data_IF_114078361752
#
_entry.id   IF_114078361752
#
_cell.length_a   1.000
_cell.length_b   1.000
_cell.length_c   1.000
_cell.angle_alpha   90.00
_cell.angle_beta   90.00
_cell.angle_gamma   90.00
#
_symmetry.space_group_name_H-M   'P 1'
#
loop_
_entity.id
_entity.type
_entity.pdbx_description
1 polymer ?
#
# COMPACT_ATOMS: atom_id res chain seq x y z
N UNK A 1 24.79 1.62 -21.96
CA UNK A 1 24.29 2.10 -20.75
C UNK A 1 23.20 0.78 -21.53
N UNK A 2 22.80 -0.17 -20.57
CA UNK A 2 21.49 -1.48 -20.61
C UNK A 2 20.03 -0.30 -19.93
N UNK A 3 18.93 -1.20 -21.15
CA UNK A 3 18.21 0.58 -20.32
C UNK A 3 17.25 -0.18 -19.14
N UNK A 4 17.29 1.38 -18.58
CA UNK A 4 16.88 1.06 -17.20
C UNK A 4 15.32 0.91 -16.82
N UNK A 5 14.83 -0.31 -17.44
CA UNK A 5 13.73 -0.32 -17.34
C UNK A 5 13.22 -1.23 -16.07
N UNK A 6 12.49 -1.02 -14.93
CA UNK A 6 11.34 -1.74 -14.27
C UNK A 6 10.16 -2.73 -15.04
N UNK A 7 10.49 -3.70 -14.89
CA UNK A 7 9.50 -5.09 -15.16
C UNK A 7 8.82 -5.48 -14.02
N UNK A 8 7.71 -4.96 -13.82
CA UNK A 8 6.73 -4.82 -12.86
C UNK A 8 5.54 -6.07 -13.35
N UNK A 9 5.07 -7.28 -12.61
CA UNK A 9 3.98 -7.45 -12.33
C UNK A 9 3.01 -7.02 -11.28
N UNK A 10 1.73 -7.40 -11.38
CA UNK A 10 0.89 -7.01 -11.28
C UNK A 10 -0.01 -8.37 -10.23
N UNK A 11 -0.61 -8.47 -9.09
CA UNK A 11 -1.82 -9.86 -8.64
C UNK A 11 -2.34 -8.50 -7.63
N UNK A 12 -3.85 -8.67 -8.73
CA UNK A 12 -5.00 -8.11 -8.37
C UNK A 12 -4.82 -7.15 -9.32
N UNK A 13 -5.79 -6.94 -10.23
CA UNK A 13 -5.90 -5.56 -10.84
C UNK A 13 -7.48 -4.87 -10.46
N UNK A 14 -7.13 -4.60 -9.43
CA UNK A 14 -8.07 -3.65 -9.00
C UNK A 14 -8.33 -2.15 -9.12
N UNK A 15 -8.60 -1.75 -8.09
CA UNK A 15 -8.35 -0.20 -7.82
C UNK A 15 -7.15 0.37 -7.95
N UNK A 16 -6.62 0.09 -6.61
CA UNK A 16 -5.16 0.12 -7.27
C UNK A 16 -4.14 0.18 -7.67
N UNK A 17 -4.78 -1.34 -8.72
CA UNK A 17 -3.52 -1.30 -10.04
C UNK A 17 -4.16 -0.33 -10.92
N UNK A 18 -5.50 0.22 -11.25
CA UNK A 18 -5.92 0.64 -11.46
C UNK A 18 -5.28 2.50 -11.74
N UNK A 19 -5.14 2.86 -10.62
CA UNK A 19 -4.86 3.71 -10.17
C UNK A 19 -3.04 3.95 -10.26
N UNK A 20 -2.76 2.93 -9.92
CA UNK A 20 -1.22 2.50 -10.62
C UNK A 20 -0.51 2.79 -11.98
N UNK A 21 -1.73 1.66 -12.68
CA UNK A 21 -1.30 1.97 -14.15
C UNK A 21 -1.66 3.40 -15.08
N UNK A 22 -2.78 3.85 -14.21
CA UNK A 22 -3.10 5.36 -15.01
C UNK A 22 -2.27 6.29 -14.69
N UNK A 23 -1.74 6.02 -13.37
CA UNK A 23 -0.32 7.01 -12.83
C UNK A 23 0.77 6.73 -13.68
N UNK A 24 0.83 5.82 -13.98
CA UNK A 24 2.22 5.54 -15.40
C UNK A 24 2.11 6.25 -16.33
N UNK A 25 1.03 6.33 -16.82
CA UNK A 25 0.14 6.93 -18.18
C UNK A 25 0.66 8.48 -17.77
N UNK A 26 -0.15 9.16 -17.06
CA UNK A 26 -0.10 10.55 -16.44
C UNK A 26 1.03 10.99 -16.43
N UNK A 27 2.05 10.28 -15.79
CA UNK A 27 3.68 10.94 -15.33
C UNK A 27 4.43 10.50 -15.91
N UNK A 28 4.06 10.05 -17.39
CA UNK A 28 5.05 9.01 -18.33
C UNK A 28 5.89 10.60 -18.76
N UNK A 29 5.57 11.93 -18.23
CA UNK A 29 6.16 12.87 -19.07
C UNK A 29 6.64 14.15 -18.63
N UNK A 30 7.06 13.82 -17.04
CA UNK A 30 7.27 14.46 -15.71
C UNK A 30 8.21 14.75 -15.83
N UNK A 31 8.96 15.92 -15.65
CA UNK A 31 10.27 17.02 -15.52
C UNK A 31 10.70 16.96 -13.96
N UNK A 32 12.02 16.50 -13.60
CA UNK A 32 12.62 16.96 -12.51
C UNK A 32 12.61 17.76 -11.53
N UNK A 33 12.32 18.80 -12.35
CA UNK A 33 12.79 20.54 -11.99
C UNK A 33 11.81 20.97 -10.78
N UNK A 34 10.19 20.36 -10.84
CA UNK A 34 9.55 21.10 -10.02
C UNK A 34 8.53 20.10 -9.16
N UNK A 35 8.59 20.32 -7.96
CA UNK A 35 7.03 18.96 -6.90
C UNK A 35 6.35 18.30 -7.87
N UNK A 36 6.16 17.65 -8.22
CA UNK A 36 5.05 16.95 -9.05
C UNK A 36 4.13 16.41 -7.80
N UNK A 37 2.82 17.04 -8.02
CA UNK A 37 1.56 16.62 -7.23
C UNK A 37 1.68 14.92 -7.46
N UNK A 38 1.35 14.67 -6.22
CA UNK A 38 0.89 13.03 -6.78
C UNK A 38 2.32 11.95 -6.55
N UNK A 39 3.65 12.52 -6.39
CA UNK A 39 4.91 11.87 -6.48
C UNK A 39 5.46 12.59 -5.66
N UNK A 40 6.13 11.20 -5.37
CA UNK A 40 7.08 11.91 -3.80
C UNK A 40 8.83 12.24 -4.17
N UNK A 41 9.07 11.61 -5.48
CA UNK A 41 9.94 11.56 -5.94
C UNK A 41 9.57 11.25 -7.72
N UNK A 42 10.15 12.75 -8.70
CA UNK A 42 10.14 12.56 -10.54
C UNK A 42 11.00 11.48 -10.72
N UNK A 43 12.39 11.47 -10.04
CA UNK A 43 13.10 10.69 -10.54
C UNK A 43 13.45 9.78 -9.52
N UNK A 44 13.77 8.78 -8.76
CA UNK A 44 14.19 8.01 -7.70
C UNK A 44 15.47 7.08 -8.31
N UNK A 45 17.06 7.27 -7.82
CA UNK A 45 17.87 6.71 -7.61
C UNK A 45 18.14 6.38 -9.32
N UNK A 46 18.08 7.41 -10.22
CA UNK A 46 18.18 7.65 -12.00
C UNK A 46 16.63 6.87 -12.24
N UNK A 47 15.69 6.13 -11.65
CA UNK A 47 14.51 5.48 -12.24
C UNK A 47 13.38 6.66 -12.56
N UNK A 48 12.56 7.06 -13.38
CA UNK A 48 12.03 7.88 -14.04
C UNK A 48 10.60 6.90 -13.83
N UNK A 49 8.94 8.04 -13.98
CA UNK A 49 8.15 6.88 -13.67
C UNK A 49 7.87 6.35 -15.19
N UNK A 50 8.39 6.80 -16.27
CA UNK A 50 8.43 5.79 -17.67
C UNK A 50 9.40 5.00 -17.66
N UNK A 51 10.23 4.89 -17.02
CA UNK A 51 11.00 3.70 -16.87
C UNK A 51 10.10 2.26 -16.39
N UNK A 52 8.71 2.38 -15.83
CA UNK A 52 8.38 1.26 -15.35
C UNK A 52 7.19 0.83 -16.63
N UNK A 53 7.47 -0.25 -16.44
CA UNK A 53 6.59 -1.11 -17.40
C UNK A 53 5.86 -2.74 -17.10
N UNK A 54 4.10 -2.31 -17.29
CA UNK A 54 4.04 -3.62 -16.45
C UNK A 54 3.92 -5.09 -17.61
N UNK A 55 4.75 -6.01 -17.34
CA UNK A 55 5.11 -6.97 -18.44
C UNK A 55 4.20 -8.67 -17.64
N UNK A 56 3.57 -8.67 -16.57
CA UNK A 56 2.46 -9.57 -16.31
C UNK A 56 1.09 -8.70 -15.22
N UNK A 57 0.02 -9.42 -15.41
CA UNK A 57 -0.85 -9.15 -14.16
C UNK A 57 -1.58 -10.80 -14.17
N UNK A 58 -1.90 -10.78 -12.77
CA UNK A 58 -3.36 -11.50 -12.65
C UNK A 58 -4.43 -11.67 -11.51
N UNK A 59 -5.50 -11.98 -12.09
CA UNK A 59 -6.55 -11.79 -11.66
C UNK A 59 -7.70 -13.07 -11.58
N UNK A 60 -8.72 -12.98 -10.90
CA UNK A 60 -9.88 -13.86 -10.65
C UNK A 60 -11.09 -13.74 -11.37
N UNK A 61 -11.46 -12.55 -11.69
CA UNK A 61 -12.58 -11.79 -11.74
C UNK A 61 -12.94 -12.24 -13.47
N UNK A 62 -13.72 -13.03 -13.60
CA UNK A 62 -14.20 -13.09 -15.15
C UNK A 62 -14.33 -12.38 -15.68
N UNK A 63 -14.79 -11.01 -15.00
CA UNK A 63 -14.60 -9.65 -16.08
C UNK A 63 -13.28 -9.26 -16.51
N UNK A 64 -12.38 -9.52 -15.93
CA UNK A 64 -10.78 -9.34 -16.10
C UNK A 64 -9.84 -10.06 -16.66
N UNK A 65 -10.24 -11.93 -16.41
CA UNK A 65 -9.07 -12.27 -17.04
C UNK A 65 -9.04 -12.28 -18.47
N UNK A 66 -8.13 -12.59 -19.15
CA UNK A 66 -7.77 -12.44 -20.56
C UNK A 66 -7.91 -11.30 -21.20
N UNK A 67 -8.31 -10.32 -20.49
CA UNK A 67 -8.55 -8.10 -21.25
C UNK A 67 -6.69 -8.40 -21.16
N UNK A 68 -6.55 -7.32 -21.90
CA UNK A 68 -5.07 -6.49 -21.69
C UNK A 68 -5.21 -5.39 -20.53
N UNK A 69 -4.28 -5.62 -19.60
CA UNK A 69 -4.59 -4.45 -18.53
C UNK A 69 -4.59 -3.13 -18.26
N UNK A 70 -4.50 -2.50 -20.00
CA UNK A 70 -5.09 -1.33 -20.17
C UNK A 70 -6.34 -1.08 -20.24
N UNK A 71 -7.14 -2.52 -20.36
CA UNK A 71 -8.66 -2.33 -20.46
C UNK A 71 -9.22 -2.59 -19.12
N UNK A 72 -8.66 -3.93 -18.60
CA UNK A 72 -8.73 -4.65 -17.15
C UNK A 72 -9.04 -4.25 -16.37
N UNK A 73 -7.61 -2.67 -16.14
CA UNK A 73 -7.90 -1.54 -15.06
C UNK A 73 -9.13 -0.92 -14.69
N UNK A 74 -9.93 -0.58 -15.72
CA UNK A 74 -11.67 -0.04 -15.79
C UNK A 74 -12.39 -1.21 -15.99
N UNK A 75 -12.14 -2.22 -16.01
CA UNK A 75 -13.51 -3.34 -15.76
C UNK A 75 -13.60 -3.63 -14.64
N UNK A 76 -15.24 -4.10 -14.42
CA UNK A 76 -16.18 -3.78 -12.84
C UNK A 76 -15.50 -5.07 -12.43
N UNK A 77 -15.20 -4.79 -10.92
CA UNK A 77 -16.04 -4.20 -9.79
C UNK A 77 -15.10 -3.06 -10.07
N UNK A 78 -14.37 -2.45 -10.78
CA UNK A 78 -13.33 -1.32 -10.63
C UNK A 78 -14.18 0.07 -10.88
N UNK A 79 -14.03 1.43 -10.21
CA UNK A 79 -14.64 2.49 -9.94
C UNK A 79 -13.86 3.27 -9.32
N UNK A 80 -12.64 3.34 -9.67
CA UNK A 80 -11.91 4.74 -9.18
C UNK A 80 -11.69 5.79 -10.42
N UNK A 81 -11.46 6.66 -9.40
CA UNK A 81 -11.45 8.05 -10.81
C UNK A 81 -10.26 7.38 -11.91
N UNK A 82 -11.09 8.28 -12.90
CA UNK A 82 -10.69 8.16 -14.10
C UNK A 82 -9.24 9.31 -14.32
N UNK A 83 -8.28 9.30 -14.05
CA UNK A 83 -7.30 10.65 -14.20
C UNK A 83 -6.37 10.60 -15.53
N UNK A 84 -6.24 9.61 -16.09
CA UNK A 84 -5.30 9.20 -17.26
C UNK A 84 -6.17 8.11 -18.11
N UNK A 85 -5.95 7.62 -19.49
CA UNK A 85 -6.25 6.48 -20.11
C UNK A 85 -4.97 5.98 -20.33
N UNK A 86 -5.43 4.44 -20.25
CA UNK A 86 -3.89 3.50 -20.26
C UNK A 86 -3.65 2.90 -21.50
N UNK A 87 -2.56 3.41 -22.51
CA UNK A 87 -2.57 2.80 -23.54
C UNK A 87 -2.39 1.15 -23.47
N UNK A 88 -2.85 0.55 -24.62
CA UNK A 88 -2.81 -1.18 -24.34
C UNK A 88 -1.18 -1.35 -24.78
N UNK A 89 -0.65 -2.40 -23.54
CA UNK A 89 0.59 -2.87 -23.86
C UNK A 89 0.84 -4.39 -24.52
N UNK A 90 -0.17 -4.65 -24.69
CA UNK A 90 -0.59 -6.44 -25.12
C UNK A 90 -0.44 -7.63 -23.88
N UNK A 91 -0.54 -7.25 -22.87
CA UNK A 91 0.03 -7.50 -21.42
C UNK A 91 -1.73 -8.29 -21.10
N UNK A 92 -1.84 -9.91 -21.04
CA UNK A 92 -3.52 -9.94 -20.94
C UNK A 92 -2.92 -10.17 -19.42
N UNK A 93 -4.33 -10.28 -18.94
CA UNK A 93 -4.41 -10.35 -17.13
C UNK A 93 -4.53 -12.14 -16.97
N UNK A 94 -4.08 -12.85 -16.46
CA UNK A 94 -3.75 -14.13 -16.62
C UNK A 94 -4.75 -14.86 -15.26
N UNK A 95 -5.02 -15.71 -15.40
CA UNK A 95 -5.88 -16.50 -14.43
C UNK A 95 -4.87 -16.96 -12.91
N UNK A 96 -5.05 -15.98 -12.05
CA UNK A 96 -4.19 -16.47 -10.76
C UNK A 96 -4.65 -17.55 -10.28
N UNK A 97 -4.53 -18.25 -9.18
CA UNK A 97 -4.97 -18.95 -8.44
C UNK A 97 -5.87 -18.40 -6.65
N UNK A 98 -7.36 -18.62 -6.98
CA UNK A 98 -8.05 -17.87 -5.71
C UNK A 98 -7.27 -18.23 -4.43
N UNK A 99 -7.47 -19.48 -4.14
CA UNK A 99 -7.23 -19.71 -2.33
C UNK A 99 -8.40 -18.81 -1.56
N UNK A 100 -7.96 -17.96 -0.45
CA UNK A 100 -8.24 -17.38 0.23
C UNK A 100 -8.55 -15.88 -0.24
N UNK A 101 -8.10 -15.35 -1.29
CA UNK A 101 -8.70 -14.28 -1.93
C UNK A 101 -10.31 -13.82 -2.26
N UNK A 102 -11.06 -14.62 -1.80
CA UNK A 102 -12.10 -13.68 -1.97
C UNK A 102 -13.12 -14.14 -0.91
N UNK A 103 -13.45 -13.18 -0.27
CA UNK A 103 -14.10 -13.03 1.15
C UNK A 103 -15.85 -13.46 0.57
N UNK A 104 -16.15 -13.21 1.61
CA UNK A 104 -17.73 -13.71 1.52
C UNK A 104 -18.23 -12.55 1.40
N UNK A 105 -18.50 -11.46 1.24
CA UNK A 105 -19.37 -10.27 0.49
C UNK A 105 -18.48 -9.86 -0.99
N UNK A 106 -17.18 -10.51 -0.85
CA UNK A 106 -16.87 -10.35 -3.07
C UNK A 106 -17.61 -11.38 -3.21
N UNK A 107 -17.69 -12.40 -3.05
CA UNK A 107 -18.56 -13.87 -3.86
C UNK A 107 -19.82 -13.11 -4.46
N UNK A 108 -20.53 -12.20 -4.30
CA UNK A 108 -21.93 -11.91 -4.99
C UNK A 108 -21.44 -11.16 -5.85
N UNK A 109 -20.18 -10.16 -5.48
CA UNK A 109 -19.71 -9.32 -6.52
C UNK A 109 -18.86 -10.01 -8.11
N UNK A 110 -18.03 -11.14 -7.46
CA UNK A 110 -17.30 -11.12 -8.29
C UNK A 110 -17.44 -12.46 -8.86
N UNK A 111 -17.95 -12.67 -9.94
CA UNK A 111 -17.82 -14.16 -10.80
C UNK A 111 -16.38 -14.79 -11.05
N UNK A 112 -16.20 -15.69 -10.96
CA UNK A 112 -14.68 -16.42 -10.86
C UNK A 112 -14.78 -16.84 -12.24
N UNK A 113 -13.07 -16.41 -13.02
CA UNK A 113 -12.93 -16.94 -14.45
C UNK A 113 -12.89 -18.15 -14.85
N UNK A 114 -13.26 -18.57 -15.00
CA UNK A 114 -13.71 -20.32 -15.82
C UNK A 114 -12.21 -21.12 -16.64
N UNK A 115 -11.51 -20.19 -16.84
CA UNK A 115 -9.84 -20.55 -17.29
C UNK A 115 -9.00 -21.28 -16.27
N UNK A 116 -8.34 -21.91 -16.99
CA UNK A 116 -7.67 -22.92 -16.01
C UNK A 116 -6.49 -22.33 -15.20
N UNK A 117 -6.27 -22.11 -13.94
CA UNK A 117 -5.49 -21.32 -13.19
C UNK A 117 -3.81 -21.26 -13.53
N UNK A 118 -2.82 -20.27 -14.13
CA UNK A 118 -1.86 -20.16 -14.76
C UNK A 118 -0.48 -20.20 -13.43
N UNK A 119 0.32 -21.11 -14.59
CA UNK A 119 1.81 -21.23 -13.73
C UNK A 119 2.43 -19.99 -13.40
N UNK A 120 2.53 -18.82 -11.75
CA UNK A 120 2.89 -17.87 -11.92
C UNK A 120 4.28 -17.79 -11.73
N UNK A 121 4.80 -19.03 -11.26
CA UNK A 121 5.88 -18.77 -11.36
C UNK A 121 6.62 -18.83 -12.62
N UNK A 122 6.33 -19.85 -13.97
CA UNK A 122 6.80 -19.68 -15.09
C UNK A 122 6.41 -18.51 -15.77
N UNK A 123 5.00 -17.84 -15.59
CA UNK A 123 4.94 -16.67 -16.18
C UNK A 123 5.83 -14.89 -15.93
N UNK A 124 5.97 -15.60 -14.33
CA UNK A 124 6.99 -14.38 -13.86
C UNK A 124 8.37 -14.57 -14.37
N UNK A 125 8.97 -15.67 -14.63
CA UNK A 125 10.28 -15.56 -15.00
C UNK A 125 10.30 -15.54 -16.71
N UNK A 126 9.09 -15.84 -17.31
CA UNK A 126 9.22 -15.77 -18.86
C UNK A 126 8.88 -14.25 -19.11
N UNK A 127 7.78 -13.47 -18.54
CA UNK A 127 7.99 -12.37 -18.67
C UNK A 127 9.46 -11.34 -18.36
N UNK A 128 10.21 -12.19 -17.36
CA UNK A 128 11.34 -11.20 -16.81
C UNK A 128 10.88 -10.01 -15.90
N UNK A 129 10.07 -10.59 -14.75
CA UNK A 129 9.54 -9.54 -13.74
C UNK A 129 10.87 -9.05 -12.99
N UNK A 130 10.52 -8.25 -12.69
CA UNK A 130 11.78 -7.20 -11.55
C UNK A 130 11.43 -7.34 -10.50
N UNK A 131 9.82 -6.84 -10.47
CA UNK A 131 9.36 -6.41 -9.38
C UNK A 131 7.66 -7.22 -9.52
N UNK A 132 7.02 -7.72 -8.58
CA UNK A 132 5.69 -8.46 -8.58
C UNK A 132 5.31 -7.27 -6.94
N UNK A 133 3.91 -7.16 -7.54
CA UNK A 133 3.41 -6.16 -6.59
C UNK A 133 2.17 -6.51 -5.84
N UNK A 134 1.69 -7.11 -4.95
CA UNK A 134 0.56 -7.46 -4.38
C UNK A 134 -0.42 -6.63 -3.96
N UNK A 135 -1.56 -6.15 -4.82
CA UNK A 135 -2.87 -5.83 -4.14
C UNK A 135 -4.12 -6.93 -4.06
N UNK A 136 -3.69 -7.59 -3.22
CA UNK A 136 -4.79 -9.14 -2.96
C UNK A 136 -6.03 -8.47 -2.23
N UNK A 137 -6.95 -8.97 -1.95
CA UNK A 137 -8.12 -8.65 -0.78
C UNK A 137 -7.62 -8.65 0.63
N UNK A 138 -7.82 -7.61 1.46
CA UNK A 138 -7.93 -7.76 2.88
C UNK A 138 -7.90 -9.32 3.45
N UNK A 139 -7.22 -9.99 4.07
CA UNK A 139 -7.13 -11.16 5.09
C UNK A 139 -7.02 -12.40 4.06
N UNK A 140 -6.77 -11.85 2.56
CA UNK A 140 -6.19 -13.59 1.34
C UNK A 140 -4.13 -13.74 1.54
N UNK A 141 -4.15 -14.06 3.47
CA UNK A 141 -3.39 -14.51 3.79
C UNK A 141 -2.94 -15.78 2.71
N UNK A 142 -3.14 -16.95 2.73
CA UNK A 142 -2.72 -18.13 1.82
C UNK A 142 -2.19 -17.56 0.57
N UNK A 143 -3.44 -16.31 -0.26
CA UNK A 143 -2.69 -15.97 -1.56
C UNK A 143 -1.83 -14.99 -1.67
N UNK A 144 -1.70 -14.56 -1.06
CA UNK A 144 -0.65 -13.73 -0.67
C UNK A 144 0.91 -14.23 -0.21
N UNK A 145 0.84 -15.10 0.58
CA UNK A 145 1.80 -16.43 0.83
C UNK A 145 2.08 -17.26 -0.37
N UNK A 146 1.40 -17.59 -1.29
CA UNK A 146 1.44 -18.06 -2.33
C UNK A 146 2.38 -17.31 -3.29
N UNK A 147 2.11 -15.79 -3.57
CA UNK A 147 2.47 -14.75 -4.82
C UNK A 147 3.76 -14.36 -3.80
N UNK A 148 4.35 -14.54 -2.74
CA UNK A 148 5.47 -14.18 -2.32
C UNK A 148 6.30 -15.32 -2.82
N UNK A 149 5.94 -16.70 -2.18
CA UNK A 149 6.79 -17.75 -2.69
C UNK A 149 7.22 -17.60 -4.30
N UNK A 150 5.72 -17.75 -5.19
CA UNK A 150 6.34 -17.47 -6.57
C UNK A 150 7.46 -16.58 -7.21
N UNK A 151 7.17 -15.29 -6.09
CA UNK A 151 8.22 -14.30 -6.47
C UNK A 151 9.44 -14.64 -5.84
N UNK A 152 9.54 -15.31 -4.89
CA UNK A 152 11.24 -15.69 -4.57
C UNK A 152 11.46 -17.40 -5.72
N UNK A 153 10.78 -18.11 -5.75
CA UNK A 153 10.92 -18.97 -7.00
C UNK A 153 11.52 -18.33 -8.41
N UNK A 154 10.74 -17.39 -8.89
CA UNK A 154 10.94 -16.16 -10.00
C UNK A 154 12.22 -15.58 -9.99
N UNK A 155 12.61 -15.56 -8.83
CA UNK A 155 13.50 -14.20 -8.71
C UNK A 155 13.41 -12.96 -8.73
N UNK A 156 11.86 -12.66 -8.48
CA UNK A 156 11.34 -10.84 -8.49
C UNK A 156 11.74 -10.34 -6.98
N UNK A 157 12.14 -9.52 -6.46
CA UNK A 157 11.28 -8.68 -5.98
C UNK A 157 10.06 -8.62 -5.23
N UNK A 158 9.32 -8.08 -4.13
CA UNK A 158 8.04 -8.39 -3.63
C UNK A 158 7.55 -7.19 -2.87
N UNK A 159 6.69 -6.44 -3.34
CA UNK A 159 6.33 -5.30 -3.05
C UNK A 159 4.47 -5.83 -2.45
N UNK A 160 4.45 -6.05 -0.91
CA UNK A 160 3.32 -6.42 -0.62
C UNK A 160 2.43 -4.84 0.13
N UNK A 161 1.18 -4.77 -0.85
CA UNK A 161 0.58 -3.60 -0.60
C UNK A 161 -0.69 -3.71 0.45
N UNK A 162 -0.42 -4.76 0.86
CA UNK A 162 -2.07 -5.71 2.02
C UNK A 162 -1.86 -6.17 3.16
N UNK A 163 -2.41 -5.76 4.73
CA UNK A 163 -2.04 -6.22 5.22
C UNK A 163 -2.10 -7.45 6.02
N UNK A 164 -1.26 -8.54 5.30
CA UNK A 164 -0.96 -9.95 5.37
C UNK A 164 0.86 -9.50 5.89
N UNK A 165 1.20 -10.09 6.59
CA UNK A 165 2.46 -10.02 7.33
C UNK A 165 3.75 -10.83 6.44
N UNK A 166 4.25 -10.24 5.43
CA UNK A 166 5.58 -10.94 5.34
C UNK A 166 6.55 -10.33 5.02
N UNK A 167 6.60 -8.89 5.05
CA UNK A 167 7.83 -8.33 5.35
C UNK A 167 8.36 -7.83 7.10
N UNK A 168 6.94 -7.81 7.38
CA UNK A 168 7.34 -7.89 9.02
C UNK A 168 7.68 -9.16 10.02
N UNK A 169 7.71 -10.01 9.64
CA UNK A 169 7.64 -11.76 9.07
C UNK A 169 9.20 -11.92 9.16
N UNK A 170 10.30 -12.34 10.21
CA UNK A 170 11.79 -12.46 10.42
C UNK A 170 11.87 -13.75 9.78
N UNK A 171 10.85 -14.78 9.79
CA UNK A 171 10.92 -16.02 8.63
C UNK A 171 11.14 -15.57 6.87
N UNK A 172 10.27 -14.99 6.70
CA UNK A 172 9.86 -14.51 5.08
C UNK A 172 10.91 -13.19 4.99
N UNK A 173 12.09 -12.41 5.86
CA UNK A 173 12.97 -11.23 5.62
C UNK A 173 14.09 -12.78 4.87
N UNK A 174 14.46 -13.81 5.75
CA UNK A 174 15.58 -13.98 5.83
C UNK A 174 15.40 -15.18 4.80
N UNK A 175 14.46 -15.85 4.13
CA UNK A 175 14.09 -16.13 3.10
C UNK A 175 14.37 -15.24 1.83
N UNK A 176 14.00 -14.20 1.65
CA UNK A 176 14.37 -13.05 0.65
C UNK A 176 15.81 -12.58 0.89
N UNK A 177 16.40 -12.58 2.11
CA UNK A 177 17.56 -12.37 2.01
C UNK A 177 18.82 -13.36 1.50
N UNK A 178 18.25 -14.95 2.06
CA UNK A 178 18.95 -16.21 1.18
C UNK A 178 18.89 -15.87 -0.24
N UNK A 179 18.04 -15.44 -0.90
CA UNK A 179 17.95 -15.63 -2.12
C UNK A 179 18.36 -14.23 -3.35
N UNK A 180 18.84 -13.27 -2.33
CA UNK A 180 19.29 -11.91 -2.92
C UNK A 180 18.38 -10.79 -3.26
N UNK A 181 17.57 -10.93 -2.06
CA UNK A 181 15.53 -10.40 -3.33
C UNK A 181 15.44 -9.27 -2.83
N UNK A 182 14.88 -8.36 -2.95
CA UNK A 182 14.69 -7.15 -1.89
C UNK A 182 12.77 -7.51 -1.94
N UNK A 183 12.78 -7.39 -1.17
CA UNK A 183 11.17 -7.13 -0.13
C UNK A 183 10.55 -5.46 0.58
N UNK A 184 9.66 -5.04 0.31
CA UNK A 184 9.23 -4.23 0.30
C UNK A 184 7.57 -4.31 0.59
N UNK A 185 7.24 -4.01 2.53
CA UNK A 185 5.86 -4.50 3.20
C UNK A 185 5.90 -3.84 4.10
N UNK A 186 4.65 -4.25 5.10
CA UNK A 186 3.56 -4.82 4.56
C UNK A 186 2.70 -3.55 4.84
N UNK A 187 1.12 -3.67 4.24
CA UNK A 187 0.00 -3.12 4.05
C UNK A 187 0.49 -1.68 3.87
N UNK A 188 0.30 -0.85 2.48
CA UNK A 188 0.67 0.54 2.03
C UNK A 188 0.51 1.85 2.38
N UNK A 189 1.07 2.40 2.69
CA UNK A 189 0.47 3.71 3.67
C UNK A 189 -0.16 4.77 2.08
N UNK A 190 -1.15 5.66 2.05
CA UNK A 190 -1.57 6.75 1.44
C UNK A 190 -0.85 7.88 1.93
N UNK A 191 -0.51 8.56 0.53
CA UNK A 191 -0.07 10.15 0.89
C UNK A 191 -0.50 10.84 2.06
N UNK A 192 -2.19 11.09 2.06
CA UNK A 192 -2.62 11.80 3.73
C UNK A 192 -4.17 10.61 3.83
N UNK A 193 -3.62 9.88 4.56
CA UNK A 193 -4.64 9.15 4.79
C UNK A 193 -5.51 9.33 6.63
N UNK A 194 -6.36 9.18 6.82
CA UNK A 194 -6.77 9.18 8.55
C UNK A 194 -6.26 8.81 9.03
N UNK A 195 -5.00 7.83 9.11
CA UNK A 195 -4.62 7.64 10.38
C UNK A 195 -3.45 8.59 10.56
N UNK A 196 -2.70 9.06 9.98
CA UNK A 196 -1.50 9.79 9.65
C UNK A 196 -2.00 11.35 10.14
N UNK A 197 -3.51 11.88 9.57
CA UNK A 197 -4.00 13.19 9.82
C UNK A 197 -4.29 12.62 11.65
N UNK A 198 -5.04 11.87 11.71
CA UNK A 198 -5.33 11.81 13.42
C UNK A 198 -3.89 11.20 13.95
N UNK A 199 -3.10 10.97 13.62
CA UNK A 199 -1.57 10.67 14.16
C UNK A 199 -1.02 12.37 14.59
N UNK A 200 -1.06 12.83 13.52
CA UNK A 200 -0.65 14.79 13.62
C UNK A 200 -0.92 15.65 14.62
N UNK A 201 -2.80 15.32 14.57
CA UNK A 201 -3.81 15.95 15.49
C UNK A 201 -3.64 15.30 17.11
N UNK A 202 -3.77 14.07 17.08
CA UNK A 202 -2.85 13.51 18.43
C UNK A 202 -1.65 13.90 18.87
N UNK A 203 -0.21 13.85 18.41
CA UNK A 203 0.69 15.05 18.23
C UNK A 203 0.61 16.21 18.73
N UNK A 204 -0.17 16.77 18.06
CA UNK A 204 -0.23 18.56 18.19
C UNK A 204 -0.95 18.96 19.40
N UNK A 205 -1.89 17.97 20.11
CA UNK A 205 -2.77 17.93 21.55
C UNK A 205 -1.42 17.61 22.90
N UNK A 206 -0.63 16.61 22.70
CA UNK A 206 0.62 16.26 23.43
C UNK A 206 1.25 17.53 23.58
N UNK A 207 2.11 17.95 22.49
CA UNK A 207 3.21 18.86 22.14
C UNK A 207 2.77 20.13 23.01
N UNK A 208 1.43 20.43 22.79
CA UNK A 208 0.76 21.86 23.63
C UNK A 208 0.77 21.74 25.13
N UNK A 209 0.53 20.28 25.62
CA UNK A 209 0.07 19.98 26.91
C UNK A 209 -1.43 19.95 27.31
N UNK A 210 -2.02 19.83 26.03
CA UNK A 210 -3.85 19.26 25.96
C UNK A 210 -3.67 17.71 26.50
N UNK A 211 -4.36 16.98 27.09
CA UNK A 211 -4.46 15.55 27.65
C UNK A 211 -5.90 15.78 26.76
N UNK A 212 -5.27 14.16 25.91
CA UNK A 212 -6.45 13.75 25.26
C UNK A 212 -7.55 12.50 26.00
N UNK A 213 -8.72 12.87 26.31
CA UNK A 213 -9.90 12.14 26.99
C UNK A 213 -10.30 11.46 26.30
N UNK A 214 -11.06 11.61 24.77
CA UNK A 214 -11.78 10.34 24.39
C UNK A 214 -11.66 10.80 22.56
N UNK A 215 -11.37 9.68 21.52
CA UNK A 215 -11.48 9.66 20.16
C UNK A 215 -11.91 8.79 19.40
N UNK A 216 -12.07 9.29 18.32
CA UNK A 216 -13.04 8.09 17.60
C UNK A 216 -12.19 8.71 15.75
N UNK A 217 -11.84 7.85 15.16
CA UNK A 217 -11.88 7.79 13.47
C UNK A 217 -12.94 6.43 12.85
N UNK A 218 -13.73 7.40 12.35
CA UNK A 218 -14.56 6.54 11.54
C UNK A 218 -14.72 6.32 9.68
N UNK A 219 -14.38 5.68 9.49
CA UNK A 219 -13.80 5.37 7.62
C UNK A 219 -15.22 4.81 7.29
N UNK A 220 -15.52 5.13 5.97
CA UNK A 220 -16.72 4.46 5.05
C UNK A 220 -16.50 4.95 3.91
N UNK A 221 -16.21 3.90 3.10
CA UNK A 221 -16.46 4.09 1.21
C UNK A 221 -17.17 3.05 0.73
N UNK A 222 -17.11 3.30 -0.76
CA UNK A 222 -17.99 2.26 -1.83
C UNK A 222 -17.22 1.26 -2.64
N UNK A 223 -16.27 1.43 -2.42
CA UNK A 223 -15.44 0.03 -3.27
C UNK A 223 -15.36 -1.38 -2.63
N UNK A 224 -14.45 -2.08 -3.50
CA UNK A 224 -14.93 -3.64 -3.17
C UNK A 224 -13.88 -3.87 -1.69
N UNK A 225 -12.79 -3.22 -1.41
CA UNK A 225 -12.28 -3.19 -0.27
C UNK A 225 -13.23 -2.74 0.87
N UNK A 226 -13.60 -1.91 0.98
CA UNK A 226 -14.35 -1.04 2.08
C UNK A 226 -15.40 -2.45 2.66
N UNK A 227 -16.50 -2.97 1.13
CA UNK A 227 -17.23 -3.93 1.20
C UNK A 227 -16.56 -5.31 1.93
N UNK A 228 -15.33 -5.60 1.54
CA UNK A 228 -14.93 -6.67 2.13
C UNK A 228 -14.14 -6.78 3.78
N UNK A 229 -14.31 -4.90 3.71
CA UNK A 229 -13.75 -4.50 5.45
C UNK A 229 -15.25 -4.85 5.97
N UNK A 230 -16.33 -4.65 5.32
CA UNK A 230 -17.18 -5.22 6.48
C UNK A 230 -17.23 -6.86 7.26
N UNK A 231 -16.59 -7.72 6.55
CA UNK A 231 -16.51 -9.04 7.14
C UNK A 231 -15.55 -9.09 8.49
N UNK A 232 -16.27 -8.63 9.68
CA UNK A 232 -15.25 -8.54 10.83
C UNK A 232 -14.22 -9.52 11.09
N UNK A 233 -14.80 -10.66 10.84
CA UNK A 233 -13.34 -11.84 11.07
C UNK A 233 -12.22 -11.59 10.35
N UNK A 234 -12.00 -10.74 8.77
CA UNK A 234 -10.76 -10.62 8.24
C UNK A 234 -10.41 -9.48 8.87
N UNK A 235 -10.76 -8.19 9.72
CA UNK A 235 -10.14 -7.43 10.34
C UNK A 235 -9.29 -7.13 11.61
N UNK A 236 -9.32 -8.56 12.20
CA UNK A 236 -8.78 -8.69 13.71
C UNK A 236 -7.09 -7.94 14.11
N UNK A 237 -6.67 -8.05 13.21
CA UNK A 237 -5.56 -7.63 13.06
C UNK A 237 -5.21 -6.23 12.25
N UNK A 238 -6.37 -5.84 11.11
CA UNK A 238 -6.08 -4.45 10.65
C UNK A 238 -6.71 -3.77 11.82
N UNK A 239 -7.61 -3.91 12.67
CA UNK A 239 -8.22 -2.78 14.22
C UNK A 239 -7.14 -2.80 14.99
N UNK A 240 -6.49 -4.15 15.18
CA UNK A 240 -5.26 -3.91 16.04
C UNK A 240 -4.13 -2.58 15.61
N UNK A 241 -3.68 -2.79 14.27
CA UNK A 241 -2.59 -2.04 14.00
C UNK A 241 -3.23 -0.63 13.60
N UNK A 242 -4.44 -0.36 13.68
CA UNK A 242 -4.76 0.82 13.30
C UNK A 242 -4.70 2.07 14.66
N UNK A 243 -5.33 1.15 16.18
CA UNK A 243 -6.05 1.43 16.67
C UNK A 243 -4.36 1.50 17.87
N UNK A 244 -3.32 0.09 17.86
CA UNK A 244 -1.90 0.59 18.07
C UNK A 244 -1.33 2.01 17.59
N UNK A 245 -1.16 2.55 16.18
CA UNK A 245 -0.72 2.93 15.31
C UNK A 245 -0.97 4.57 16.18
N UNK A 246 -2.54 4.66 16.77
CA UNK A 246 -2.56 6.39 17.36
C UNK A 246 -2.29 6.00 18.89
N UNK A 247 -2.84 4.96 19.33
CA UNK A 247 -2.66 4.70 20.39
C UNK A 247 -0.89 5.10 20.81
N UNK A 248 0.16 4.28 20.22
CA UNK A 248 1.55 5.15 20.22
C UNK A 248 2.12 6.59 20.60
N UNK A 249 1.18 7.35 20.15
CA UNK A 249 1.16 9.09 20.14
C UNK A 249 1.03 9.04 21.74
N UNK A 250 0.29 8.20 22.47
CA UNK A 250 -0.34 8.82 23.95
C UNK A 250 0.77 8.26 24.67
N UNK A 251 1.10 9.48 26.03
CA UNK A 251 2.11 8.92 27.14
C UNK A 251 1.16 8.00 27.99
N UNK A 252 -0.25 8.72 28.28
CA UNK A 252 -1.03 7.58 28.85
C UNK A 252 -1.94 7.04 27.60
N UNK A 253 -2.06 5.71 27.78
CA UNK A 253 -2.74 4.99 27.25
C UNK A 253 -4.34 5.45 27.57
N UNK A 254 -5.07 5.58 26.55
CA UNK A 254 -6.63 5.42 26.91
C UNK A 254 -7.20 4.21 27.23
N UNK A 255 -8.36 4.50 28.35
CA UNK A 255 -9.21 3.39 28.31
C UNK A 255 -9.99 2.50 27.23
N UNK A 256 -10.05 1.91 27.00
CA UNK A 256 -10.72 0.97 26.02
C UNK A 256 -12.30 1.48 24.98
N UNK A 257 -12.59 2.12 26.51
CA UNK A 257 -13.85 2.85 25.99
C UNK A 257 -14.00 4.14 25.25
N UNK A 258 -12.65 5.01 25.27
CA UNK A 258 -12.43 6.32 24.98
C UNK A 258 -11.80 6.18 23.37
N UNK A 259 -11.24 5.48 22.70
CA UNK A 259 -11.02 5.18 21.90
C UNK A 259 -11.53 4.26 20.63
N UNK A 260 -12.10 5.11 19.40
CA UNK A 260 -12.73 3.99 19.09
C UNK A 260 -11.83 3.95 16.80
N UNK A 261 -11.17 3.31 16.51
CA UNK A 261 -10.18 3.48 15.01
C UNK A 261 -11.04 2.15 14.26
N UNK A 262 -11.53 2.04 13.53
CA UNK A 262 -11.91 1.44 12.25
C UNK A 262 -12.40 1.55 11.11
N UNK A 263 -12.88 0.55 10.56
CA UNK A 263 -14.06 0.69 9.14
C UNK A 263 -15.49 0.67 9.94
N UNK A 264 -15.80 1.98 9.22
CA UNK A 264 -17.52 2.29 9.94
C UNK A 264 -18.36 1.28 8.92
N UNK A 265 -18.36 1.37 7.83
CA UNK A 265 -19.66 1.11 6.96
C UNK A 265 -19.19 1.18 5.46
N UNK A 266 -20.09 1.02 4.40
CA UNK A 266 -19.99 0.89 3.01
C UNK A 266 -21.51 1.80 2.46
N UNK A 267 -21.10 2.79 1.84
CA UNK A 267 -21.99 3.62 0.97
C UNK A 267 -21.44 3.46 -0.47
N UNK A 268 -22.38 2.63 -1.50
CA UNK A 268 -22.08 2.39 -2.75
C UNK A 268 -21.59 3.46 -3.70
N UNK A 269 -22.12 4.78 -3.63
CA UNK A 269 -22.50 5.64 -4.35
C UNK A 269 -21.10 6.82 -3.90
N UNK A 270 -20.44 6.06 -3.11
CA UNK A 270 -18.94 6.78 -2.90
C UNK A 270 -18.04 6.23 -3.89
N UNK A 271 -18.63 5.32 -4.27
CA UNK A 271 -17.33 4.20 -5.42
C UNK A 271 -16.03 4.28 -4.50
N UNK A 272 -14.81 4.48 -5.29
CA UNK A 272 -13.40 4.77 -4.68
C UNK A 272 -13.33 5.70 -3.65
N UNK A 273 -13.94 6.54 -3.63
CA UNK A 273 -13.74 7.71 -2.69
C UNK A 273 -14.20 7.34 -1.17
N UNK A 274 -13.23 7.84 -0.26
CA UNK A 274 -13.28 7.55 1.02
C UNK A 274 -13.35 8.70 2.01
N UNK A 275 -14.32 8.39 3.20
CA UNK A 275 -14.93 9.47 3.85
C UNK A 275 -13.96 8.87 5.04
N UNK A 276 -13.51 9.74 6.01
CA UNK A 276 -13.04 9.75 7.32
C UNK A 276 -13.42 11.03 8.58
N UNK A 277 -14.69 10.53 9.47
CA UNK A 277 -14.78 11.40 10.46
C UNK A 277 -13.84 11.34 12.01
N UNK A 278 -13.01 12.32 12.20
CA UNK A 278 -12.16 12.00 13.30
C UNK A 278 -12.39 13.21 14.42
N UNK A 279 -12.84 12.37 15.28
CA UNK A 279 -13.02 13.47 16.99
C UNK A 279 -11.85 13.16 17.49
N UNK A 280 -11.24 14.30 18.57
CA UNK A 280 -10.32 14.66 19.33
C UNK A 280 -11.08 15.33 20.63
N UNK A 281 -11.05 15.12 21.80
CA UNK A 281 -11.53 15.99 22.73
C UNK A 281 -10.61 15.41 23.94
N UNK A 282 -10.12 16.71 24.48
CA UNK A 282 -9.38 16.98 25.14
C UNK A 282 -9.55 18.28 26.06
N UNK A 283 -8.52 18.13 27.21
CA UNK A 283 -8.60 18.93 28.49
C UNK A 283 -7.57 19.96 28.55
N UNK A 284 -7.78 21.14 28.75
CA UNK A 284 -6.70 22.15 28.31
C UNK A 284 -6.30 22.86 29.91
N UNK A 285 -5.57 23.70 30.12
CA UNK A 285 -5.18 24.32 30.81
C UNK A 285 -6.63 25.05 31.90
N UNK A 286 -6.46 25.10 33.44
CA UNK A 286 -7.26 25.10 34.20
C UNK A 286 -8.86 24.16 34.12
N UNK A 287 -8.65 22.94 32.80
CA UNK A 287 -9.37 21.38 33.37
C UNK A 287 -10.39 22.31 31.83
N UNK A 288 -10.27 23.22 31.12
CA UNK A 288 -11.07 23.79 30.72
C UNK A 288 -11.31 22.63 29.01
N UNK A 289 -12.65 22.12 28.47
CA UNK A 289 -12.55 21.35 27.33
C UNK A 289 -12.40 21.52 26.51
N UNK A 290 -11.42 21.16 25.64
CA UNK A 290 -11.24 21.49 24.12
C UNK A 290 -11.74 20.40 23.07
N UNK A 291 -11.91 20.53 21.86
CA UNK A 291 -12.73 19.50 21.06
C UNK A 291 -12.16 20.11 19.40
N UNK A 292 -11.65 19.57 18.69
CA UNK A 292 -11.08 19.31 17.36
C UNK A 292 -12.14 17.86 16.56
N UNK A 293 -12.69 18.45 15.41
CA UNK A 293 -13.39 17.62 14.67
C UNK A 293 -13.13 17.91 13.28
N UNK A 294 -12.85 17.05 12.15
CA UNK A 294 -12.42 17.13 10.83
C UNK A 294 -12.92 15.87 10.50
N UNK A 295 -13.13 16.43 8.96
CA UNK A 295 -14.09 15.43 7.88
C UNK A 295 -12.56 15.58 6.85
N UNK A 296 -11.95 14.24 6.24
CA UNK A 296 -11.37 14.04 5.51
C UNK A 296 -11.55 13.61 4.37
N UNK A 297 -11.92 14.15 3.30
CA UNK A 297 -12.50 13.32 1.55
C UNK A 297 -11.03 13.01 0.90
N UNK A 298 -11.16 11.71 0.64
CA UNK A 298 -9.53 11.41 -1.10
C UNK A 298 -10.54 9.86 -1.53
N UNK A 299 -9.79 10.21 -2.56
CA UNK A 299 -9.75 8.97 -3.39
C UNK A 299 -8.68 7.92 -2.97
N UNK A 300 -9.12 6.83 -2.48
CA UNK A 300 -8.45 5.79 -1.88
C UNK A 300 -7.58 5.27 -2.58
N UNK A 301 -7.81 4.95 -3.58
CA UNK A 301 -6.77 4.39 -4.69
C UNK A 301 -5.34 5.07 -4.96
N UNK A 302 -5.95 6.11 -5.53
CA UNK A 302 -4.89 7.61 -6.01
C UNK A 302 -4.30 7.84 -5.00
N UNK A 303 -4.89 7.98 -3.85
CA UNK A 303 -3.95 8.18 -2.70
C UNK A 303 -3.13 7.14 -2.37
N UNK A 304 -2.75 5.97 -2.80
CA UNK A 304 -1.71 5.37 -2.34
C UNK A 304 -0.34 5.09 -3.50
N UNK A 305 -0.98 4.99 -4.78
CA UNK A 305 -0.38 5.06 -6.49
C UNK A 305 1.06 5.56 -6.26
N UNK A 306 0.76 6.69 -5.71
CA UNK A 306 2.30 7.43 -5.90
C UNK A 306 3.54 6.75 -4.80
N UNK A 307 3.07 6.38 -3.69
CA UNK A 307 3.90 5.26 -2.43
C UNK A 307 4.33 4.07 -3.57
N UNK A 308 3.23 3.58 -3.64
CA UNK A 308 3.82 2.21 -4.70
C UNK A 308 4.72 2.57 -5.68
N UNK A 309 4.58 3.23 -6.57
CA UNK A 309 5.73 4.08 -7.72
C UNK A 309 6.99 4.07 -7.21
N UNK A 310 7.00 4.91 -5.75
CA UNK A 310 8.39 4.75 -5.07
C UNK A 310 8.85 3.81 -4.87
N UNK A 311 7.90 3.05 -3.91
CA UNK A 311 8.26 1.56 -3.79
C UNK A 311 9.04 0.30 -4.55
N UNK A 312 8.25 0.60 -5.55
CA UNK A 312 8.60 -0.33 -6.89
C UNK A 312 9.81 0.11 -7.71
N UNK A 313 10.40 1.33 -7.50
CA UNK A 313 11.37 2.15 -8.17
C UNK A 313 12.33 1.61 -7.17
N UNK A 314 12.56 1.98 -5.44
CA UNK A 314 13.16 1.18 -4.47
C UNK A 314 13.43 -0.21 -4.68
N UNK A 315 12.43 -1.02 -4.78
CA UNK A 315 12.79 -2.19 -4.91
C UNK A 315 14.04 -2.79 -6.32
N UNK A 316 13.63 -2.08 -6.96
CA UNK A 316 14.58 -2.38 -8.03
C UNK A 316 16.00 -1.56 -8.11
N UNK A 317 16.31 -0.11 -7.63
CA UNK A 317 17.61 -0.24 -7.16
C UNK A 317 17.73 -1.00 -5.93
N UNK A 318 17.31 -1.67 -5.21
CA UNK A 318 18.10 -2.67 -4.01
C UNK A 318 18.26 -3.60 -5.28
N UNK A 319 17.54 -4.36 -6.15
CA UNK A 319 17.98 -5.51 -7.00
C UNK A 319 19.32 -5.03 -7.79
N UNK A 320 19.23 -3.85 -8.22
CA UNK A 320 20.55 -3.19 -9.04
C UNK A 320 21.73 -3.27 -8.01
N UNK A 321 21.71 -2.94 -6.69
CA UNK A 321 22.95 -3.15 -5.89
C UNK A 321 22.79 -4.06 -5.17
N UNK A 322 22.13 -5.40 -5.51
CA UNK A 322 22.42 -6.24 -4.46
C UNK A 322 21.92 -6.50 -3.48
N UNK A 323 21.39 -5.38 -3.02
CA UNK A 323 20.30 -5.55 -1.45
C UNK A 323 19.45 -6.18 -0.99
N UNK A 324 19.56 -7.31 -0.40
CA UNK A 324 18.35 -8.32 -0.11
C UNK A 324 17.52 -8.10 1.14
N UNK A 325 16.50 -8.72 1.30
CA UNK A 325 15.68 -9.02 2.36
C UNK A 325 14.70 -7.44 2.59
N UNK A 326 14.10 -6.88 3.46
CA UNK A 326 13.71 -6.16 3.74
C UNK A 326 14.24 -4.56 3.87
N UNK A 327 13.61 -3.89 2.92
CA UNK A 327 14.50 -2.44 2.79
C UNK A 327 13.80 -1.32 4.29
N UNK A 328 14.63 -1.65 5.10
CA UNK A 328 14.19 -0.89 6.35
C UNK A 328 13.62 0.30 6.17
N UNK A 329 14.45 1.64 5.16
CA UNK A 329 14.21 2.61 5.13
C UNK A 329 12.82 2.24 4.04
N UNK A 330 12.90 2.41 3.43
CA UNK A 330 11.68 2.65 2.21
C UNK A 330 10.12 1.70 2.79
N UNK A 331 10.74 0.49 3.43
CA UNK A 331 9.74 -0.27 4.45
C UNK A 331 8.53 1.16 5.65
N UNK A 332 9.76 1.22 6.20
CA UNK A 332 9.09 2.19 7.85
C UNK A 332 8.34 3.74 6.66
N UNK A 333 9.09 3.96 5.61
CA UNK A 333 8.17 5.11 5.23
C UNK A 333 6.96 5.20 4.10
N UNK A 334 6.99 4.00 3.65
CA UNK A 334 6.17 3.58 2.21
C UNK A 334 4.75 2.75 3.09
N UNK A 335 5.53 1.85 4.36
CA UNK A 335 4.42 0.78 5.39
C UNK A 335 3.91 1.06 6.39
N UNK A 336 2.76 0.51 6.71
CA UNK A 336 2.39 0.96 7.77
C UNK A 336 2.82 -0.45 9.00
N UNK A 337 2.50 -1.02 8.62
CA UNK A 337 3.59 -2.51 9.37
C UNK A 337 4.93 -2.99 8.86
N UNK A 338 6.02 -2.20 8.79
CA UNK A 338 7.16 -2.30 8.26
C UNK A 338 8.44 -3.03 9.63
N UNK A 339 9.21 -3.86 9.44
CA UNK A 339 9.99 -4.71 10.24
C UNK A 339 10.17 -3.84 11.11
N UNK A 340 10.46 -2.60 11.03
CA UNK A 340 11.19 -1.66 12.11
C UNK A 340 10.37 -0.43 12.23
N UNK A 341 9.80 0.22 13.24
CA UNK A 341 9.17 1.32 13.31
C UNK A 341 9.93 3.04 13.72
N UNK A 342 9.65 3.79 13.04
CA UNK A 342 10.00 5.11 12.87
C UNK A 342 8.99 5.98 13.26
N UNK A 343 9.81 7.18 13.57
CA UNK A 343 8.64 8.21 13.16
C UNK A 343 8.75 9.05 11.84
N UNK A 344 8.12 9.55 11.26
CA UNK A 344 7.37 9.52 10.23
C UNK A 344 8.89 10.37 9.33
N UNK A 345 9.27 11.65 10.13
CA UNK A 345 10.66 12.43 9.55
C UNK A 345 11.87 11.66 9.94
N UNK A 346 12.59 10.69 10.59
CA UNK A 346 12.99 9.43 10.64
C UNK A 346 13.00 8.65 9.59
N UNK A 347 11.89 8.01 9.26
CA UNK A 347 11.69 7.08 8.29
C UNK A 347 12.24 7.70 6.63
N UNK A 348 11.55 9.06 6.48
CA UNK A 348 12.22 10.22 5.49
C UNK A 348 13.24 10.26 5.11
N UNK A 349 14.33 10.80 6.28
CA UNK A 349 15.72 10.54 6.13
C UNK A 349 16.54 8.85 5.46
N UNK A 350 15.73 8.20 6.62
CA UNK A 350 16.44 6.70 5.91
C UNK A 350 15.93 6.18 4.66
N UNK A 351 14.66 6.91 4.39
CA UNK A 351 14.57 5.92 2.67
C UNK A 351 15.39 7.48 1.48
N UNK A 352 15.68 8.23 2.09
CA UNK A 352 16.09 9.32 1.10
C UNK A 352 18.02 9.05 1.25
N UNK A 353 18.12 8.49 2.26
CA UNK A 353 19.82 7.94 2.34
C UNK A 353 19.82 6.51 1.52
N UNK A 354 18.70 5.55 1.40
CA UNK A 354 18.50 4.96 0.86
C UNK A 354 18.57 4.90 -0.82
N UNK A 355 18.02 6.17 -0.84
CA UNK A 355 17.73 6.37 -2.49
C UNK A 355 19.25 6.99 -2.93
N UNK A 356 19.88 8.18 -2.21
CA UNK A 356 20.85 8.72 -2.03
C UNK A 356 22.70 7.60 -2.40
N UNK A 357 22.05 5.97 -1.85
CA UNK A 357 23.25 4.85 -1.85
C UNK A 357 23.91 4.96 -0.50
N UNK A 358 23.88 6.13 0.30
CA UNK A 358 24.99 6.46 1.78
C UNK A 358 24.18 6.03 2.40
N UNK A 359 25.21 5.21 3.56
CA UNK A 359 24.99 4.02 4.72
C UNK A 359 24.12 4.46 5.73
N UNK A 360 22.97 4.13 6.20
CA UNK A 360 22.09 4.53 6.65
C UNK A 360 22.45 5.37 7.83
N UNK A 361 21.77 6.29 8.38
CA UNK A 361 21.94 7.63 9.40
C UNK A 361 21.97 7.06 10.35
N UNK A 362 23.04 6.93 11.19
CA UNK A 362 23.16 6.60 12.97
C UNK A 362 22.47 8.22 13.24
N UNK A 363 21.18 8.08 12.98
CA UNK A 363 20.89 8.71 14.34
C UNK A 363 21.31 8.95 15.84
N UNK A 364 21.77 9.54 16.28
CA UNK A 364 22.00 9.61 17.92
C UNK A 364 21.06 9.67 18.82
N UNK A 365 20.54 8.51 19.40
CA UNK A 365 19.26 8.80 19.80
C UNK A 365 19.31 10.31 21.06
N UNK A 366 19.30 11.25 20.88
CA UNK A 366 19.16 12.61 21.19
C UNK A 366 18.65 13.63 20.35
N UNK A 367 17.25 14.10 20.82
CA UNK A 367 16.68 15.45 21.33
C UNK A 367 15.66 15.38 21.20
#
# INVERSE_FOLDING_TARGET
MGSKKVRVGIVGVGNCASSLVQGLSYYRHAKSNEPIPGLMHADLGGYHVDDIEIVCAFDVARSKVGLDVAEAIYAAPNNTFRFADAAANGVRVERGPTLDGIGKYLRDEIEEAPEPVADVSEILRNSGADVLVSYLPVGSEEATRFYAECALEAGCAFVNCIPVFIASRPEWRRRFEQRGLPLVGDDIKSQVGATIVHRLLANLFRERGVRIDRTYQLNFGGNTDFLNMLERERLESKKISKTQSVASQFDVPLEPGNIHVGPSDHVPWLTDRKWAYIRVEGTTFGGVPLNAELKLEVWDSPNSAGVVIDAIRCAKLALDRGIAGALTGPCSYFMKSPPEQFTDAEARQRTLAFIAGKDEPLLDAAE
#
